data_IF_949384113976
#
_entry.id   IF_949384113976
#
_cell.length_a   1.000
_cell.length_b   1.000
_cell.length_c   1.000
_cell.angle_alpha   90.00
_cell.angle_beta   90.00
_cell.angle_gamma   90.00
#
_symmetry.space_group_name_H-M   'P 1'
#
loop_
_entity.id
_entity.type
_entity.pdbx_description
1 polymer ?
#
# COMPACT_ATOMS: atom_id res chain seq x y z
N UNK A 1 -4.66 12.91 -26.47
CA UNK A 1 -5.65 13.77 -25.79
C UNK A 1 -5.05 13.96 -24.13
N UNK A 2 -5.45 15.05 -23.53
CA UNK A 2 -4.92 15.41 -22.13
C UNK A 2 -5.79 14.88 -21.33
N UNK A 3 -5.12 14.42 -20.20
CA UNK A 3 -6.00 13.79 -18.93
C UNK A 3 -6.77 15.09 -18.38
N UNK A 4 -7.96 15.30 -17.84
CA UNK A 4 -8.86 16.49 -17.30
C UNK A 4 -8.42 16.01 -15.41
N UNK A 5 -7.64 15.60 -15.09
CA UNK A 5 -7.39 15.31 -13.92
C UNK A 5 -5.84 15.56 -13.43
N UNK A 6 -4.88 15.57 -14.54
CA UNK A 6 -3.58 15.48 -13.94
C UNK A 6 -2.41 15.73 -14.92
N UNK A 7 -3.40 16.41 -16.04
CA UNK A 7 -3.17 17.00 -17.35
C UNK A 7 -1.82 16.29 -17.94
N UNK A 8 -1.78 14.43 -18.16
CA UNK A 8 -1.26 13.57 -18.44
C UNK A 8 -1.27 13.74 -20.20
N UNK A 9 -0.21 14.22 -21.28
CA UNK A 9 -0.68 13.29 -22.68
C UNK A 9 -0.77 12.16 -22.66
N UNK A 10 -2.00 11.16 -23.25
CA UNK A 10 -2.56 10.24 -23.62
C UNK A 10 -2.57 9.94 -24.90
N UNK A 11 -2.57 8.93 -25.59
CA UNK A 11 -3.29 8.63 -27.13
C UNK A 11 -5.15 8.77 -26.83
N UNK A 12 -5.41 8.90 -28.40
CA UNK A 12 -6.66 9.49 -28.34
C UNK A 12 -7.81 8.34 -28.01
N UNK A 13 -7.06 7.01 -28.07
CA UNK A 13 -8.04 6.14 -28.23
C UNK A 13 -7.80 5.41 -27.18
N UNK A 14 -7.07 5.77 -25.81
CA UNK A 14 -6.54 5.56 -24.64
C UNK A 14 -8.05 5.23 -23.44
N UNK A 15 -8.15 3.97 -22.86
CA UNK A 15 -9.41 4.22 -22.24
C UNK A 15 -9.06 4.28 -21.13
N UNK A 16 -7.78 4.44 -19.96
CA UNK A 16 -7.50 4.92 -19.03
C UNK A 16 -6.27 5.81 -19.06
N UNK A 17 -6.28 6.52 -18.21
CA UNK A 17 -4.63 7.73 -17.95
C UNK A 17 -3.68 6.66 -17.54
N UNK A 18 -2.43 6.96 -18.58
CA UNK A 18 -1.37 6.32 -18.09
C UNK A 18 -0.52 6.50 -16.73
N UNK A 19 -0.99 7.89 -16.22
CA UNK A 19 -0.03 8.59 -15.34
C UNK A 19 -0.46 8.15 -13.87
N UNK A 20 -2.35 8.41 -13.88
CA UNK A 20 -3.32 8.55 -12.73
C UNK A 20 -4.14 7.52 -12.98
N UNK A 21 -4.25 6.41 -14.35
CA UNK A 21 -5.08 5.65 -14.03
C UNK A 21 -6.53 5.66 -14.05
N UNK A 22 -6.81 7.57 -14.19
CA UNK A 22 -8.48 7.85 -14.20
C UNK A 22 -8.56 6.89 -15.79
N UNK A 23 -10.32 6.50 -15.62
CA UNK A 23 -10.86 6.09 -16.86
C UNK A 23 -11.45 7.50 -17.93
N UNK A 24 -11.17 7.29 -18.97
CA UNK A 24 -11.96 7.78 -19.61
C UNK A 24 -13.27 7.87 -20.52
N UNK A 25 -13.43 6.83 -20.26
CA UNK A 25 -14.91 6.16 -20.61
C UNK A 25 -15.41 6.31 -19.59
N UNK A 26 -16.37 7.53 -19.58
CA UNK A 26 -17.59 8.19 -19.22
C UNK A 26 -18.92 7.05 -19.93
N UNK A 27 -18.79 5.87 -19.82
CA UNK A 27 -20.61 5.14 -19.76
C UNK A 27 -21.25 5.47 -18.31
N UNK A 28 -21.95 6.57 -18.97
CA UNK A 28 -23.06 7.26 -17.86
C UNK A 28 -23.67 5.67 -16.89
N UNK A 29 -23.51 5.52 -15.60
CA UNK A 29 -25.06 5.54 -15.11
C UNK A 29 -25.70 6.04 -14.32
N UNK A 30 -26.06 6.37 -15.08
CA UNK A 30 -27.78 7.31 -15.15
C UNK A 30 -28.51 6.69 -14.45
N UNK A 31 -27.95 5.70 -13.26
CA UNK A 31 -28.47 5.59 -11.95
C UNK A 31 -27.40 5.39 -11.24
N UNK A 32 -27.24 6.91 -10.61
CA UNK A 32 -26.14 6.64 -9.07
C UNK A 32 -27.27 7.15 -7.93
N UNK A 33 -28.36 6.36 -7.55
CA UNK A 33 -28.06 7.24 -6.19
C UNK A 33 -28.36 5.92 -5.35
N UNK A 34 -28.02 4.76 -5.51
CA UNK A 34 -27.40 3.90 -4.39
C UNK A 34 -26.15 3.03 -4.76
N UNK A 35 -25.53 3.76 -5.20
CA UNK A 35 -23.89 2.76 -5.39
C UNK A 35 -22.82 4.09 -4.56
N UNK A 36 -23.07 3.43 -3.06
CA UNK A 36 -21.48 3.94 -2.19
C UNK A 36 -20.34 3.61 -2.77
N UNK A 37 -19.86 4.35 -3.33
CA UNK A 37 -18.61 3.58 -3.50
C UNK A 37 -17.61 3.57 -1.96
N UNK A 38 -17.74 1.88 -1.81
CA UNK A 38 -17.11 1.42 -0.86
C UNK A 38 -15.61 1.83 -1.48
N UNK A 39 -14.54 2.64 -0.55
CA UNK A 39 -13.36 2.82 -1.18
C UNK A 39 -12.49 1.58 -0.85
N UNK A 40 -11.98 0.89 -2.36
CA UNK A 40 -11.14 0.23 -2.30
C UNK A 40 -9.57 0.05 -1.02
N UNK A 41 -9.66 -0.11 0.13
CA UNK A 41 -9.20 0.06 1.48
C UNK A 41 -8.72 -1.11 2.23
N UNK A 42 -8.92 -2.26 1.36
CA UNK A 42 -8.07 -3.39 2.22
C UNK A 42 -6.85 -3.83 0.96
N UNK A 43 -5.46 -2.84 1.14
CA UNK A 43 -4.40 -3.37 1.10
C UNK A 43 -3.57 -2.37 1.32
N UNK A 44 -3.89 -1.63 2.85
CA UNK A 44 -2.80 -2.64 3.91
C UNK A 44 -1.15 -2.63 3.51
N UNK A 45 -0.31 -1.95 3.60
CA UNK A 45 0.99 -1.93 3.10
C UNK A 45 1.26 -0.44 4.12
N UNK A 46 1.36 -0.32 5.50
CA UNK A 46 1.98 0.19 6.20
C UNK A 46 2.96 -1.05 7.09
N UNK A 47 4.17 -0.59 6.47
CA UNK A 47 5.28 -0.92 7.07
C UNK A 47 5.62 -0.72 8.33
N UNK A 48 4.87 -1.26 9.29
CA UNK A 48 5.66 -1.06 10.90
C UNK A 48 6.93 -0.72 11.15
N UNK A 49 7.47 0.40 10.92
CA UNK A 49 8.44 0.47 10.85
C UNK A 49 8.56 1.02 12.50
N UNK A 50 9.94 -0.05 13.14
CA UNK A 50 10.12 -0.06 14.50
C UNK A 50 9.04 -0.84 16.17
N UNK A 51 9.43 -1.86 15.90
CA UNK A 51 9.28 -2.25 17.61
C UNK A 51 10.21 -3.56 17.70
N UNK A 52 11.31 -3.36 18.43
CA UNK A 52 11.61 -4.97 18.97
C UNK A 52 12.63 -5.74 18.35
N UNK A 53 13.92 -5.48 18.11
CA UNK A 53 15.24 -6.32 18.29
C UNK A 53 14.76 -7.27 19.67
N UNK A 54 14.13 -9.32 19.50
CA UNK A 54 14.29 -9.59 20.01
C UNK A 54 15.38 -9.58 21.11
N UNK A 55 14.76 -9.50 22.32
CA UNK A 55 14.89 -8.92 23.48
C UNK A 55 16.04 -10.34 24.53
N UNK A 56 16.33 -11.66 23.39
CA UNK A 56 16.92 -12.71 23.61
C UNK A 56 18.76 -12.66 23.87
N UNK A 57 18.96 -11.55 24.35
CA UNK A 57 20.55 -11.71 24.45
C UNK A 57 20.74 -11.22 26.12
N UNK A 58 19.82 -11.63 27.03
CA UNK A 58 20.21 -10.56 28.28
C UNK A 58 20.21 -12.02 28.65
N UNK A 59 19.59 -13.15 28.71
CA UNK A 59 19.49 -14.48 29.61
C UNK A 59 20.61 -15.58 29.08
N UNK A 60 22.33 -14.85 28.49
CA UNK A 60 23.50 -16.18 28.84
C UNK A 60 23.60 -16.02 30.63
N UNK A 61 23.21 -16.71 31.14
CA UNK A 61 23.19 -17.25 32.77
C UNK A 61 24.42 -17.49 32.38
N UNK A 62 25.46 -16.84 34.04
CA UNK A 62 26.40 -17.17 34.65
C UNK A 62 27.41 -18.23 35.11
N UNK A 63 28.15 -19.13 34.28
CA UNK A 63 28.88 -20.01 35.12
C UNK A 63 29.66 -20.63 34.74
N UNK A 64 31.49 -20.35 34.53
CA UNK A 64 32.38 -21.19 34.52
C UNK A 64 32.23 -22.00 35.80
N UNK A 65 32.18 -23.18 35.01
CA UNK A 65 32.42 -24.70 35.79
C UNK A 65 33.31 -24.80 36.66
N UNK A 66 34.25 -24.50 38.16
CA UNK A 66 34.83 -25.14 38.82
C UNK A 66 35.95 -25.11 38.53
N UNK A 67 36.60 -24.85 39.32
CA UNK A 67 37.69 -24.93 40.31
C UNK A 67 37.82 -26.47 40.18
N UNK A 68 38.87 -26.94 39.74
CA UNK A 68 39.56 -28.27 39.98
C UNK A 68 40.96 -28.11 39.76
N UNK A 69 42.08 -27.74 40.26
CA UNK A 69 43.41 -28.88 40.71
C UNK A 69 44.22 -27.77 41.39
#
# INVERSE_FOLDING_TARGET
>A
MLCPSCNTSNRDDAKFCKSCGRSFSVSQPEDAINRVPTPSSSAQYAPTAATSLPEDAINRVPTPCSVIS
#
